data_IF_407981841993
#
_entry.id   IF_407981841993
#
_cell.length_a   1.000
_cell.length_b   1.000
_cell.length_c   1.000
_cell.angle_alpha   90.00
_cell.angle_beta   90.00
_cell.angle_gamma   90.00
#
_symmetry.space_group_name_H-M   'P 1'
#
loop_
_entity.id
_entity.type
_entity.pdbx_description
1 polymer ?
#
# COMPACT_ATOMS: atom_id res chain seq x y z
N UNK A 1 1.98 -4.48 -9.00
CA UNK A 1 2.49 -3.01 -8.71
C UNK A 1 1.73 -2.75 -7.56
N UNK A 2 2.54 -1.89 -6.30
CA UNK A 2 2.41 -1.75 -5.06
C UNK A 2 1.92 -0.62 -4.80
N UNK A 3 0.69 -0.08 -5.47
CA UNK A 3 0.32 1.24 -5.61
C UNK A 3 0.99 2.52 -5.65
N UNK A 4 0.55 3.92 -6.04
CA UNK A 4 1.15 4.71 -6.25
C UNK A 4 1.30 5.45 -7.54
N UNK A 5 0.60 5.22 -8.38
CA UNK A 5 0.95 5.35 -10.23
C UNK A 5 0.77 6.94 -10.02
N UNK A 6 0.16 7.91 -9.68
CA UNK A 6 -0.28 8.74 -9.78
C UNK A 6 0.18 9.83 -8.50
N UNK A 7 0.20 10.99 -9.08
CA UNK A 7 0.59 12.20 -8.16
C UNK A 7 2.29 12.40 -8.30
N UNK A 8 2.48 13.75 -7.77
CA UNK A 8 3.58 14.19 -7.77
C UNK A 8 4.84 14.28 -9.10
N UNK A 9 4.33 13.62 -9.64
CA UNK A 9 5.27 13.45 -11.31
C UNK A 9 4.49 14.37 -12.65
N UNK A 10 5.06 14.05 -13.54
CA UNK A 10 4.17 15.13 -14.65
C UNK A 10 3.56 14.06 -15.38
N UNK A 11 3.69 12.75 -15.25
CA UNK A 11 3.31 11.90 -16.41
C UNK A 11 2.17 10.82 -15.44
N UNK A 12 1.72 11.25 -14.32
CA UNK A 12 0.28 10.23 -13.87
C UNK A 12 -0.49 10.06 -14.91
N UNK A 13 -1.28 10.79 -15.57
CA UNK A 13 -2.08 9.67 -16.68
C UNK A 13 -1.53 8.83 -17.46
N UNK A 14 -0.51 9.15 -17.97
CA UNK A 14 -0.02 7.92 -18.76
C UNK A 14 0.70 6.62 -18.39
N UNK A 15 1.54 6.93 -17.21
CA UNK A 15 1.77 5.63 -16.12
C UNK A 15 0.19 5.31 -15.51
N UNK A 16 -0.40 5.55 -15.40
CA UNK A 16 -2.08 4.77 -14.72
C UNK A 16 -2.73 3.90 -16.14
N UNK A 17 -2.48 4.87 -17.29
CA UNK A 17 -2.87 4.51 -18.18
C UNK A 17 -2.60 3.44 -18.91
N UNK A 18 -1.63 3.00 -18.51
CA UNK A 18 -0.19 2.10 -19.32
C UNK A 18 -0.71 0.72 -18.47
N UNK A 19 -0.56 1.19 -16.86
CA UNK A 19 -0.88 -0.01 -16.29
C UNK A 19 -2.43 -0.47 -16.19
N UNK A 20 -3.48 0.10 -16.75
CA UNK A 20 -4.52 -0.14 -16.56
C UNK A 20 -4.60 -0.98 -18.01
N UNK A 21 -3.55 -0.03 -19.18
CA UNK A 21 -3.94 -0.86 -20.52
C UNK A 21 -3.12 -2.53 -19.98
N UNK A 22 -2.15 -2.46 -19.57
CA UNK A 22 -1.30 -4.05 -19.62
C UNK A 22 -2.35 -4.80 -18.53
N UNK A 23 -2.94 -4.28 -17.47
CA UNK A 23 -4.03 -5.24 -16.46
C UNK A 23 -4.84 -5.89 -17.23
N UNK A 24 -5.58 -5.01 -18.12
CA UNK A 24 -6.71 -5.13 -19.40
C UNK A 24 -6.06 -6.64 -20.16
N UNK A 25 -5.02 -6.33 -20.68
CA UNK A 25 -4.68 -7.25 -22.02
C UNK A 25 -4.01 -8.33 -20.72
N UNK A 26 -3.36 -8.82 -19.94
CA UNK A 26 -2.71 -9.15 -18.67
C UNK A 26 -3.21 -9.79 -17.66
N UNK A 27 -4.43 -10.10 -17.54
CA UNK A 27 -5.31 -10.21 -16.29
C UNK A 27 -4.62 -10.97 -14.87
N UNK A 28 -4.28 -11.88 -15.07
CA UNK A 28 -3.32 -12.40 -14.19
C UNK A 28 -2.07 -11.17 -13.78
N UNK A 29 -1.78 -10.71 -13.87
CA UNK A 29 -0.48 -9.60 -13.57
C UNK A 29 -1.22 -8.73 -11.95
N UNK A 30 -1.04 -8.51 -10.86
CA UNK A 30 -1.03 -8.03 -10.00
C UNK A 30 -1.21 -6.64 -9.58
N UNK A 31 -2.00 -5.81 -9.37
CA UNK A 31 -1.60 -4.37 -9.30
C UNK A 31 -2.80 -4.37 -7.86
N UNK A 32 -2.24 -3.84 -7.18
CA UNK A 32 -3.14 -3.37 -5.25
C UNK A 32 -3.04 -1.49 -5.60
N UNK A 33 -4.31 -1.57 -4.63
CA UNK A 33 -4.53 0.20 -4.74
C UNK A 33 -3.32 0.88 -3.40
N UNK A 34 -2.35 2.21 -3.79
CA UNK A 34 -2.17 2.71 -2.98
C UNK A 34 -2.69 4.23 -2.35
N UNK A 35 -2.27 4.57 -1.34
CA UNK A 35 -3.07 6.41 -0.72
C UNK A 35 -3.11 7.15 -1.62
N UNK A 36 -2.40 7.29 -2.95
CA UNK A 36 -2.54 7.93 -3.90
C UNK A 36 -3.73 7.67 -4.71
N UNK A 37 -4.47 6.49 -5.01
CA UNK A 37 -5.12 6.09 -5.53
C UNK A 37 -6.69 6.23 -4.49
N UNK A 38 -6.60 7.75 -4.31
CA UNK A 38 -7.45 8.43 -3.57
C UNK A 38 -8.71 9.47 -4.36
N UNK A 39 -9.92 9.72 -4.33
CA UNK A 39 -10.34 10.98 -4.65
C UNK A 39 -9.48 11.98 -4.11
N UNK A 40 -9.34 12.49 -2.37
CA UNK A 40 -8.62 13.36 -1.61
C UNK A 40 -7.86 13.87 -1.89
N UNK A 41 -6.84 12.04 -1.84
CA UNK A 41 -5.30 12.95 -2.53
C UNK A 41 -4.96 13.25 -3.35
N UNK A 42 -5.42 12.71 -4.74
CA UNK A 42 -6.07 13.04 -5.89
C UNK A 42 -5.84 14.66 -6.49
N UNK A 43 -6.92 15.01 -5.77
CA UNK A 43 -6.84 16.60 -5.65
C UNK A 43 -6.17 17.58 -5.14
N UNK A 44 -5.13 17.10 -4.68
CA UNK A 44 -4.05 18.15 -3.86
C UNK A 44 -2.64 17.85 -4.13
N UNK A 45 -2.35 16.59 -4.87
CA UNK A 45 -0.80 15.97 -5.25
C UNK A 45 -0.78 16.02 -6.60
N UNK A 46 -2.17 16.32 -7.48
CA UNK A 46 -1.38 16.76 -8.80
C UNK A 46 -2.11 16.25 -10.07
N UNK A 47 -2.42 14.70 -9.42
CA UNK A 47 -3.49 14.37 -10.92
C UNK A 47 -4.79 15.23 -11.13
N UNK A 48 -5.74 15.42 -10.39
CA UNK A 48 -6.61 16.03 -11.01
C UNK A 48 -5.82 17.28 -11.55
N UNK A 49 -4.89 17.97 -11.63
CA UNK A 49 -4.78 18.93 -12.42
C UNK A 49 -3.77 18.49 -13.32
N UNK A 50 -3.69 17.12 -13.31
CA UNK A 50 -3.06 17.08 -14.55
C UNK A 50 -3.94 16.61 -15.06
N UNK A 51 -5.26 15.59 -15.06
CA UNK A 51 -6.06 15.40 -15.72
C UNK A 51 -6.84 16.55 -16.62
N UNK A 52 -6.72 17.81 -15.48
CA UNK A 52 -7.80 18.81 -15.96
C UNK A 52 -7.17 19.76 -16.87
N UNK A 53 -5.79 19.72 -16.67
CA UNK A 53 -4.50 20.21 -17.73
C UNK A 53 -4.81 19.82 -19.28
N UNK A 54 -4.51 18.39 -19.20
CA UNK A 54 -4.70 17.34 -20.79
C UNK A 54 -5.82 17.15 -21.23
N UNK A 55 -7.02 17.28 -20.69
CA UNK A 55 -8.07 16.87 -21.17
C UNK A 55 -9.30 18.33 -21.27
N UNK A 56 -8.96 19.33 -20.41
CA UNK A 56 -9.91 20.67 -20.62
C UNK A 56 -10.92 20.25 -19.58
N UNK A 57 -11.52 19.42 -19.18
CA UNK A 57 -12.44 18.91 -17.97
C UNK A 57 -12.12 17.81 -16.96
N UNK A 58 -13.09 17.26 -16.00
CA UNK A 58 -12.32 16.29 -14.86
C UNK A 58 -13.12 15.16 -14.92
N UNK A 59 -13.93 14.48 -16.60
CA UNK A 59 -14.13 13.39 -16.62
C UNK A 59 -13.01 12.20 -16.57
N UNK A 60 -11.72 12.70 -16.89
CA UNK A 60 -10.84 11.36 -16.84
C UNK A 60 -10.02 11.19 -15.24
N UNK A 61 -10.28 12.54 -14.87
CA UNK A 61 -9.90 11.87 -13.12
C UNK A 61 -11.19 11.38 -12.67
N UNK A 62 -12.78 11.41 -13.21
CA UNK A 62 -13.38 10.88 -12.36
C UNK A 62 -13.58 9.38 -12.97
N UNK A 63 -13.18 8.83 -13.85
CA UNK A 63 -13.08 7.44 -14.77
C UNK A 63 -11.95 6.96 -14.06
N UNK A 64 -10.91 7.83 -13.89
CA UNK A 64 -9.76 6.83 -12.91
C UNK A 64 -9.77 6.54 -11.43
N UNK A 65 -10.44 7.19 -10.77
CA UNK A 65 -11.04 7.72 -9.33
C UNK A 65 -12.28 6.90 -8.94
N UNK A 66 -12.97 6.75 -9.78
CA UNK A 66 -14.02 5.37 -10.15
C UNK A 66 -13.72 4.14 -10.37
N UNK A 67 -12.61 3.67 -10.80
CA UNK A 67 -11.73 2.36 -11.32
C UNK A 67 -11.09 2.52 -10.67
N UNK A 68 -10.91 3.40 -9.17
CA UNK A 68 -9.58 2.98 -7.99
C UNK A 68 -10.37 2.03 -6.69
N UNK A 69 -11.56 2.28 -7.05
CA UNK A 69 -12.10 1.83 -6.21
C UNK A 69 -12.20 0.11 -6.02
N UNK A 70 -12.31 -0.18 -7.81
CA UNK A 70 -12.42 -1.83 -7.90
C UNK A 70 -11.02 -2.18 -7.28
N UNK A 71 -9.73 -1.71 -7.22
CA UNK A 71 -8.44 -2.11 -7.11
C UNK A 71 -8.41 -2.99 -5.53
N UNK A 72 -7.40 -4.02 -5.78
CA UNK A 72 -7.46 -4.70 -4.50
C UNK A 72 -6.99 -4.47 -3.47
N UNK A 73 -6.81 -4.48 -2.51
CA UNK A 73 -5.94 -3.44 -0.98
C UNK A 73 -4.61 -4.40 -1.30
N UNK A 74 -4.85 -5.74 -1.11
CA UNK A 74 -3.71 -6.46 -0.83
C UNK A 74 -3.24 -7.68 -1.80
N UNK A 75 -1.94 -8.24 -1.42
CA UNK A 75 -2.29 -9.49 -3.01
C UNK A 75 -1.51 -10.70 -1.63
N UNK A 76 -1.68 -11.87 -1.74
CA UNK A 76 -0.78 -13.09 -1.38
C UNK A 76 0.01 -13.78 -2.64
N UNK A 77 0.94 -13.58 -2.55
CA UNK A 77 1.76 -14.32 -3.35
C UNK A 77 2.36 -16.40 -2.95
N UNK A 78 2.00 -16.94 -3.86
CA UNK A 78 2.36 -18.42 -3.26
C UNK A 78 1.63 -18.42 -1.49
N UNK A 79 0.94 -18.15 -1.18
CA UNK A 79 0.65 -18.15 0.46
C UNK A 79 1.10 -17.68 0.83
N UNK A 80 2.31 -16.87 0.82
CA UNK A 80 3.38 -16.92 1.76
C UNK A 80 3.82 -15.65 1.96
N UNK A 81 3.63 -14.86 0.98
CA UNK A 81 4.17 -13.35 1.30
C UNK A 81 2.47 -12.52 0.91
N UNK A 82 2.74 -11.98 1.59
CA UNK A 82 1.40 -10.93 1.68
C UNK A 82 2.39 -9.46 1.63
N UNK A 83 1.61 -9.05 0.48
CA UNK A 83 1.91 -7.51 0.05
C UNK A 83 0.56 -6.72 -0.28
N UNK A 84 0.83 -5.29 0.45
CA UNK A 84 0.27 -4.25 0.64
C UNK A 84 0.81 -3.22 0.14
N UNK A 85 -0.06 -1.79 0.36
CA UNK A 85 1.21 -0.86 -0.22
C UNK A 85 1.24 0.03 1.42
N UNK A 86 0.48 0.15 2.29
CA UNK A 86 0.63 0.73 3.55
C UNK A 86 1.71 -0.12 4.07
N UNK A 87 0.52 -0.75 5.45
CA UNK A 87 1.38 -1.64 6.60
C UNK A 87 0.00 -2.44 7.44
N UNK A 88 0.55 -3.11 8.05
CA UNK A 88 -0.63 -3.43 9.62
C UNK A 88 -1.24 -2.68 9.96
N UNK A 89 -2.73 -3.17 10.13
CA UNK A 89 -3.93 -2.70 11.18
C UNK A 89 -3.98 -3.24 12.18
N UNK A 90 -4.06 -2.43 13.21
CA UNK A 90 -4.49 -2.88 14.79
C UNK A 90 -6.14 -3.68 14.85
N UNK A 91 -6.52 -3.39 13.86
CA UNK A 91 -8.20 -4.18 13.66
C UNK A 91 -8.17 -5.43 13.36
N UNK A 92 -7.08 -5.77 12.14
CA UNK A 92 -7.02 -7.00 11.51
C UNK A 92 -5.53 -8.25 11.93
N UNK A 93 -6.50 -9.22 12.49
CA UNK A 93 -5.24 -10.07 12.98
C UNK A 93 -5.22 -11.22 12.12
N UNK A 94 -5.95 -11.27 11.01
CA UNK A 94 -6.52 -12.57 9.93
C UNK A 94 -6.60 -12.10 8.68
N UNK A 95 -6.00 -12.91 7.70
CA UNK A 95 -6.19 -12.83 6.26
C UNK A 95 -7.56 -12.57 5.30
N UNK A 96 -8.59 -13.36 6.32
CA UNK A 96 -9.83 -13.46 6.47
C UNK A 96 -10.77 -11.86 7.07
N UNK A 97 -10.03 -11.33 7.59
CA UNK A 97 -10.54 -10.26 8.09
C UNK A 97 -10.27 -9.09 6.81
N UNK A 98 -9.64 -8.92 6.14
CA UNK A 98 -9.29 -8.02 4.95
C UNK A 98 -10.11 -8.46 4.01
N UNK A 99 -10.58 -10.24 3.19
CA UNK A 99 -10.95 -10.60 3.06
C UNK A 99 -12.68 -10.12 3.04
N UNK A 100 -12.90 -9.79 4.32
CA UNK A 100 -14.61 -9.44 4.40
C UNK A 100 -14.71 -7.70 4.22
N UNK A 101 -13.55 -6.98 3.98
CA UNK A 101 -13.65 -5.71 3.83
C UNK A 101 -14.77 -4.63 2.77
N UNK A 102 -15.59 -4.32 2.93
CA UNK A 102 -15.80 -3.71 1.69
C UNK A 102 -14.99 -2.76 1.00
N UNK A 103 -14.11 -2.25 0.05
CA UNK A 103 -13.12 -1.88 -0.90
C UNK A 103 -14.03 -1.39 -1.66
N UNK A 104 -15.15 -1.24 -2.26
CA UNK A 104 -15.66 -0.48 -3.03
C UNK A 104 -16.15 0.67 -3.02
N UNK A 105 -15.04 1.97 -2.14
CA UNK A 105 -15.59 2.85 -1.17
C UNK A 105 -14.39 3.75 -1.60
N UNK A 106 -14.22 5.61 -1.30
CA UNK A 106 -13.25 5.98 -1.19
C UNK A 106 -12.75 5.35 0.11
N UNK A 107 -10.97 6.03 -0.19
CA UNK A 107 -10.18 5.34 1.37
C UNK A 107 -11.32 6.37 2.51
N UNK A 108 -11.24 5.57 3.25
CA UNK A 108 -11.58 6.49 4.81
C UNK A 108 -10.31 6.99 5.37
N UNK A 109 -10.90 8.13 5.95
CA UNK A 109 -10.15 8.36 6.99
C UNK A 109 -9.06 7.65 8.02
N UNK A 110 -10.02 6.25 8.24
CA UNK A 110 -9.79 5.84 9.56
C UNK A 110 -10.24 4.51 9.32
N UNK A 111 -9.56 3.40 10.25
CA UNK A 111 -10.18 2.23 10.53
C UNK A 111 -9.01 1.32 9.81
N UNK A 112 -9.43 0.16 9.28
CA UNK A 112 -8.51 -0.97 8.83
C UNK A 112 -8.44 -0.91 7.40
N UNK A 113 -8.96 -0.49 6.91
CA UNK A 113 -8.99 -0.27 5.68
C UNK A 113 -7.91 1.44 4.63
N UNK A 114 -8.35 1.89 5.73
CA UNK A 114 -6.71 3.02 5.91
C UNK A 114 -5.54 2.44 6.17
N UNK A 115 -5.69 1.74 7.21
CA UNK A 115 -4.53 1.50 7.87
C UNK A 115 -3.31 0.58 6.88
N UNK A 116 -4.64 -0.20 6.08
CA UNK A 116 -3.60 -1.42 5.28
C UNK A 116 -3.13 -0.17 3.68
N UNK A 117 -3.49 0.78 4.23
CA UNK A 117 -3.13 1.94 2.74
C UNK A 117 -1.45 3.10 3.26
N UNK A 118 -2.09 3.25 4.88
CA UNK A 118 -1.32 4.12 5.59
C UNK A 118 -0.47 3.87 6.46
N UNK A 119 -0.53 2.82 7.37
CA UNK A 119 0.53 2.56 8.37
C UNK A 119 1.45 2.21 8.13
N UNK A 120 2.72 2.37 8.57
CA UNK A 120 4.18 2.42 8.62
C UNK A 120 4.74 1.93 9.57
N UNK A 121 5.42 0.96 9.33
CA UNK A 121 6.36 -0.04 10.27
C UNK A 121 7.67 1.05 11.02
N UNK A 122 8.10 0.72 12.73
CA UNK A 122 8.55 1.61 13.40
C UNK A 122 10.03 0.77 14.18
N UNK A 123 10.66 1.15 14.47
CA UNK A 123 11.41 0.30 15.59
C UNK A 123 11.22 0.41 16.88
N UNK A 124 10.02 1.03 17.42
CA UNK A 124 9.67 1.26 18.34
C UNK A 124 8.74 -0.65 18.33
N UNK A 125 8.55 -0.90 19.32
CA UNK A 125 7.86 -2.45 19.98
C UNK A 125 6.17 -1.85 19.90
N UNK A 126 5.08 -2.91 19.68
CA UNK A 126 3.80 -2.55 19.42
C UNK A 126 3.49 -1.80 18.86
N UNK A 127 2.37 -0.75 18.79
CA UNK A 127 1.60 -0.01 17.66
C UNK A 127 1.76 1.34 18.73
N UNK A 128 2.06 2.23 17.61
CA UNK A 128 2.35 3.90 17.79
C UNK A 128 0.90 5.05 17.05
N UNK A 129 0.87 6.18 16.88
CA UNK A 129 0.01 6.73 16.56
C UNK A 129 0.99 7.65 15.12
N UNK A 130 0.75 6.62 14.04
CA UNK A 130 1.82 7.54 13.06
C UNK A 130 1.68 9.09 12.35
N UNK A 131 3.09 9.44 12.28
CA UNK A 131 2.74 10.91 12.12
C UNK A 131 2.30 11.34 10.96
N UNK A 132 1.86 10.63 9.77
CA UNK A 132 1.55 10.74 8.41
C UNK A 132 -0.24 11.81 8.83
N UNK A 133 -0.78 11.63 10.09
CA UNK A 133 -2.04 11.85 10.61
C UNK A 133 -2.89 10.81 9.84
N UNK A 134 -3.01 10.13 9.44
CA UNK A 134 -3.57 8.59 9.25
C UNK A 134 -2.72 7.03 9.19
N UNK A 135 -3.63 5.93 9.98
CA UNK A 135 -3.06 4.98 9.60
C UNK A 135 -2.04 4.61 10.95
N UNK A 136 -1.16 3.75 11.37
CA UNK A 136 -0.42 3.14 12.54
C UNK A 136 0.79 3.11 12.36
N UNK A 137 1.77 3.47 13.67
CA UNK A 137 3.12 2.75 13.45
C UNK A 137 2.99 1.17 14.15
N UNK A 138 3.90 0.29 13.27
CA UNK A 138 3.97 -1.01 13.99
C UNK A 138 5.57 -1.53 14.16
N UNK A 139 5.93 -2.18 15.12
CA UNK A 139 7.13 -2.69 15.79
C UNK A 139 7.01 -4.30 14.79
N UNK A 140 8.35 -4.69 14.95
CA UNK A 140 8.64 -5.86 14.67
C UNK A 140 7.57 -7.22 15.33
N UNK A 141 7.74 -6.93 16.69
CA UNK A 141 6.30 -7.66 17.28
C UNK A 141 5.22 -8.20 16.89
N UNK A 142 4.94 -6.89 15.78
CA UNK A 142 3.35 -7.26 15.45
C UNK A 142 3.81 -7.61 14.20
N UNK A 143 4.67 -7.51 13.44
CA UNK A 143 4.93 -8.38 12.31
C UNK A 143 4.92 -9.65 12.29
N UNK A 144 5.84 -9.89 13.59
CA UNK A 144 6.42 -11.39 13.70
C UNK A 144 5.01 -11.80 14.00
N UNK A 145 4.16 -11.42 15.14
CA UNK A 145 3.07 -12.12 15.61
C UNK A 145 1.63 -12.53 14.35
N UNK A 146 1.78 -11.28 13.23
CA UNK A 146 0.76 -11.32 11.96
C UNK A 146 1.30 -12.37 10.97
N UNK A 147 2.40 -12.69 11.00
CA UNK A 147 2.93 -13.80 10.36
C UNK A 147 2.47 -14.94 10.50
N UNK A 148 3.32 -14.98 11.81
CA UNK A 148 2.78 -16.63 12.92
C UNK A 148 1.87 -16.89 12.51
N UNK A 149 0.74 -15.94 12.79
CA UNK A 149 -0.89 -16.39 12.88
C UNK A 149 -1.26 -16.69 11.67
N UNK A 150 -0.52 -16.15 10.71
CA UNK A 150 -1.62 -16.21 9.25
C UNK A 150 -0.67 -17.38 8.40
N UNK A 151 0.65 -17.91 8.72
CA UNK A 151 1.26 -18.73 8.17
C UNK A 151 2.14 -17.91 6.62
N UNK A 152 2.57 -16.85 7.27
CA UNK A 152 3.37 -16.13 5.78
C UNK A 152 4.94 -16.21 6.80
N UNK A 153 5.62 -15.78 5.53
CA UNK A 153 7.24 -15.64 5.22
C UNK A 153 7.63 -14.41 5.51
N UNK A 154 6.86 -13.22 4.78
CA UNK A 154 7.22 -12.04 4.43
C UNK A 154 6.15 -10.88 4.26
N UNK A 155 5.98 -10.33 4.70
CA UNK A 155 5.47 -8.96 4.30
C UNK A 155 6.11 -8.12 3.64
N UNK A 156 5.59 -7.41 2.24
CA UNK A 156 6.05 -7.30 1.48
C UNK A 156 5.45 -5.74 1.14
N UNK A 157 6.11 -4.57 1.12
CA UNK A 157 4.98 -3.04 1.05
C UNK A 157 5.86 -1.43 0.81
N UNK A 158 5.35 -0.99 0.13
CA UNK A 158 5.63 0.58 -0.43
C UNK A 158 5.44 1.90 0.26
N UNK A 159 5.15 2.56 -0.15
CA UNK A 159 4.83 3.84 1.08
C UNK A 159 5.67 4.91 1.34
N UNK A 160 7.48 4.55 1.94
CA UNK A 160 8.21 4.84 2.53
C UNK A 160 9.21 5.32 1.67
N UNK A 161 9.36 6.82 1.57
CA UNK A 161 11.16 6.62 0.54
C UNK A 161 12.10 6.23 1.21
N UNK A 162 13.21 5.19 1.40
CA UNK A 162 14.09 4.73 1.58
C UNK A 162 15.70 5.47 1.11
N UNK A 163 16.15 6.23 1.83
CA UNK A 163 17.23 7.10 1.24
C UNK A 163 18.99 5.81 0.96
N UNK A 164 18.98 5.01 0.98
CA UNK A 164 19.92 4.16 0.64
C UNK A 164 19.46 3.20 -0.85
N UNK A 165 20.02 2.93 -1.57
CA UNK A 165 19.23 2.17 -2.72
C UNK A 165 19.41 0.69 -2.53
N UNK A 166 18.13 -0.12 -2.20
CA UNK A 166 17.83 -1.22 -2.53
C UNK A 166 18.00 -2.39 -1.16
N UNK A 167 16.85 -2.77 -0.74
CA UNK A 167 16.48 -3.60 0.10
C UNK A 167 17.27 -3.57 1.76
N UNK A 168 16.09 -3.95 2.10
CA UNK A 168 16.72 -4.36 3.98
C UNK A 168 15.93 -5.75 4.27
N UNK A 169 16.31 -6.64 4.41
CA UNK A 169 15.90 -7.81 4.57
C UNK A 169 15.20 -8.40 6.09
N UNK A 170 14.47 -8.97 5.85
CA UNK A 170 13.73 -9.43 7.15
C UNK A 170 14.26 -10.38 7.95
N UNK A 171 14.20 -10.49 9.52
CA UNK A 171 15.52 -11.64 10.23
C UNK A 171 15.06 -12.73 10.12
N UNK A 172 15.47 -13.76 9.61
CA UNK A 172 15.26 -15.18 9.10
C UNK A 172 15.45 -15.46 10.64
N UNK A 173 14.93 -16.90 10.40
CA UNK A 173 14.51 -17.75 12.24
C UNK A 173 15.98 -18.10 11.45
N UNK A 174 17.56 -18.29 12.41
CA UNK A 174 18.56 -18.43 12.47
C UNK A 174 19.70 -17.82 11.88
N UNK A 175 19.64 -16.64 11.80
CA UNK A 175 20.20 -15.86 11.04
C UNK A 175 21.12 -15.01 12.67
N UNK A 176 22.47 -14.65 13.18
CA UNK A 176 22.98 -14.15 14.17
C UNK A 176 22.35 -12.76 14.33
N UNK A 177 21.64 -12.37 15.41
CA UNK A 177 21.63 -10.94 15.87
C UNK A 177 22.68 -9.71 15.62
N UNK A 178 22.81 -9.46 14.33
CA UNK A 178 23.14 -8.29 14.04
C UNK A 178 22.66 -7.25 14.50
N UNK A 179 23.11 -6.26 15.27
CA UNK A 179 22.08 -4.92 15.58
C UNK A 179 21.84 -4.50 14.20
N UNK A 180 20.46 -4.44 13.71
CA UNK A 180 20.32 -3.71 12.41
C UNK A 180 19.56 -2.65 13.02
N UNK A 181 19.48 -1.65 12.21
CA UNK A 181 18.48 -0.34 12.54
C UNK A 181 18.00 -0.60 11.78
N UNK A 182 16.32 -0.38 12.39
CA UNK A 182 15.58 -0.68 11.64
C UNK A 182 14.58 -1.89 11.16
N UNK A 183 13.47 -2.25 11.11
CA UNK A 183 12.69 -3.83 10.28
C UNK A 183 12.53 -3.33 8.95
N UNK A 184 12.87 -4.27 7.85
CA UNK A 184 12.24 -4.68 7.11
C UNK A 184 11.05 -3.82 5.75
N UNK A 185 11.79 -3.61 5.13
CA UNK A 185 10.61 -2.99 4.10
C UNK A 185 10.96 -3.48 2.66
N UNK A 186 9.89 -3.63 1.60
CA UNK A 186 10.19 -4.00 0.20
C UNK A 186 8.70 -3.43 -0.54
N UNK A 187 9.86 -2.62 -1.45
CA UNK A 187 8.80 -1.99 -2.82
C UNK A 187 8.86 -2.78 -3.84
#
# INVERSE_FOLDING_TARGET
FMGDYVDRGYYSVETVSLLVALKVRYQHRITIRGNHESRQITQVYGFYDECLRKYGNANVWKYFTDLFDYLPLTALVDSQIFCLHGGLSPSIDSLDHIRALDRLQEVPHEGPMCDLLWSDPDDRGGWGISPRGAGYTFGQDISETFNHHNHLTLISRAHQLVMEVGFDPAPRRGEPHVTRRTPDYFL
#
